data_IF_941043391926
#
_entry.id   IF_941043391926
#
_cell.length_a   1.000
_cell.length_b   1.000
_cell.length_c   1.000
_cell.angle_alpha   90.00
_cell.angle_beta   90.00
_cell.angle_gamma   90.00
#
_symmetry.space_group_name_H-M   'P 1'
#
loop_
_entity.id
_entity.type
_entity.pdbx_description
1 polymer ?
#
# COMPACT_ATOMS: atom_id res chain seq x y z
N UNK A 1 -45.30 32.58 -61.16
CA UNK A 1 -45.43 31.70 -59.66
C UNK A 1 -43.87 30.84 -60.18
N UNK A 2 -42.98 30.96 -61.19
CA UNK A 2 -41.86 30.36 -61.12
C UNK A 2 -40.55 30.80 -60.49
N UNK A 3 -40.58 32.49 -59.93
CA UNK A 3 -39.63 33.37 -59.27
C UNK A 3 -39.53 32.59 -58.30
N UNK A 4 -40.62 32.66 -57.48
CA UNK A 4 -40.78 32.49 -56.10
C UNK A 4 -40.33 31.05 -55.33
N UNK A 5 -40.13 29.94 -56.26
CA UNK A 5 -39.77 28.09 -56.07
C UNK A 5 -37.81 28.41 -56.50
N UNK A 6 -37.64 29.51 -57.35
CA UNK A 6 -35.95 29.21 -57.74
C UNK A 6 -35.35 29.75 -56.24
N UNK A 7 -35.88 31.00 -55.75
CA UNK A 7 -35.71 31.84 -54.64
C UNK A 7 -35.70 30.95 -53.13
N UNK A 8 -36.76 30.24 -53.46
CA UNK A 8 -36.55 28.88 -52.13
C UNK A 8 -36.01 27.83 -52.21
N UNK A 9 -35.39 27.39 -53.67
CA UNK A 9 -34.32 26.57 -53.91
C UNK A 9 -33.25 27.52 -53.40
N UNK A 10 -32.54 28.20 -53.78
CA UNK A 10 -31.52 28.63 -53.32
C UNK A 10 -31.10 29.36 -51.84
N UNK A 11 -32.01 29.59 -51.52
CA UNK A 11 -32.22 29.90 -49.84
C UNK A 11 -31.89 28.80 -49.50
N UNK A 12 -32.31 27.28 -49.84
CA UNK A 12 -32.11 25.90 -48.73
C UNK A 12 -30.87 26.11 -49.23
N UNK A 13 -30.17 26.04 -50.14
CA UNK A 13 -29.15 25.92 -51.17
C UNK A 13 -27.75 26.21 -49.49
N UNK A 14 -28.29 27.51 -49.83
CA UNK A 14 -27.69 28.65 -48.93
C UNK A 14 -27.54 27.97 -47.62
N UNK A 15 -28.55 27.52 -46.70
CA UNK A 15 -28.54 27.02 -45.57
C UNK A 15 -28.21 25.88 -45.24
N UNK A 16 -28.11 24.83 -45.91
CA UNK A 16 -27.75 23.69 -46.40
C UNK A 16 -26.19 23.74 -46.07
N UNK A 17 -25.44 24.50 -46.94
CA UNK A 17 -23.92 24.86 -47.35
C UNK A 17 -23.16 25.64 -46.32
N UNK A 18 -24.15 26.61 -45.68
CA UNK A 18 -23.75 27.36 -44.17
C UNK A 18 -23.80 26.25 -43.13
N UNK A 19 -24.66 25.43 -42.96
CA UNK A 19 -24.77 23.88 -41.75
C UNK A 19 -23.37 23.01 -42.54
N UNK A 20 -23.06 22.25 -43.88
CA UNK A 20 -22.40 21.31 -43.61
C UNK A 20 -20.89 22.00 -43.95
N UNK A 21 -20.91 23.51 -44.44
CA UNK A 21 -19.02 23.66 -44.70
C UNK A 21 -18.56 23.77 -43.19
N UNK A 22 -19.08 23.76 -42.30
CA UNK A 22 -18.26 23.75 -40.34
C UNK A 22 -17.81 22.23 -40.27
N UNK A 23 -18.90 21.68 -40.65
CA UNK A 23 -19.06 20.45 -40.16
C UNK A 23 -18.00 19.62 -41.27
N UNK A 24 -17.99 19.74 -42.98
CA UNK A 24 -17.20 19.40 -43.01
C UNK A 24 -15.46 19.94 -42.90
N UNK A 25 -15.44 21.16 -42.74
CA UNK A 25 -14.17 21.92 -41.72
C UNK A 25 -13.94 21.37 -40.84
N UNK A 26 -14.52 20.82 -39.79
CA UNK A 26 -14.47 19.90 -38.84
C UNK A 26 -13.95 18.26 -39.28
N UNK A 27 -14.27 17.91 -39.46
CA UNK A 27 -14.11 16.48 -40.25
C UNK A 27 -12.93 16.64 -41.40
N UNK A 28 -12.22 17.38 -42.35
CA UNK A 28 -11.38 17.40 -42.57
C UNK A 28 -9.81 18.16 -41.89
N UNK A 29 -10.30 18.58 -40.41
CA UNK A 29 -9.16 19.19 -39.74
C UNK A 29 -8.86 20.55 -40.30
N UNK A 30 -9.54 21.29 -40.64
CA UNK A 30 -9.49 22.66 -40.98
C UNK A 30 -8.91 23.45 -39.55
N UNK A 31 -9.63 23.33 -39.21
CA UNK A 31 -8.95 23.34 -37.37
C UNK A 31 -8.04 22.74 -36.77
N UNK A 32 -7.12 21.91 -37.26
CA UNK A 32 -6.24 21.15 -37.02
C UNK A 32 -4.95 21.96 -36.83
N UNK A 33 -4.34 21.73 -35.75
CA UNK A 33 -2.63 22.11 -36.05
C UNK A 33 -2.26 23.88 -36.31
N UNK A 34 -2.06 23.40 -37.36
CA UNK A 34 -1.24 24.87 -37.52
C UNK A 34 -1.22 26.46 -37.29
N UNK A 35 -3.18 26.79 -37.57
CA UNK A 35 -3.61 27.86 -37.32
C UNK A 35 -3.63 28.02 -35.68
N UNK A 36 -3.46 27.05 -35.04
CA UNK A 36 -3.72 27.77 -33.56
C UNK A 36 -3.02 26.24 -32.44
N UNK A 37 -1.41 26.65 -32.45
CA UNK A 37 -0.68 25.78 -31.82
C UNK A 37 -0.77 26.16 -30.40
N UNK A 38 -0.25 24.88 -29.56
CA UNK A 38 0.04 25.17 -28.26
C UNK A 38 0.88 25.94 -27.79
N UNK A 39 1.35 26.90 -27.33
CA UNK A 39 2.19 27.94 -27.21
C UNK A 39 2.74 27.85 -25.79
N UNK A 40 1.58 26.97 -25.03
CA UNK A 40 2.04 27.21 -23.18
C UNK A 40 1.45 26.06 -22.83
N UNK A 41 2.64 25.64 -21.80
CA UNK A 41 2.11 24.13 -21.15
C UNK A 41 2.46 24.61 -19.62
N UNK A 42 1.39 24.62 -18.75
CA UNK A 42 1.25 25.06 -17.35
C UNK A 42 1.56 23.93 -16.61
N UNK A 43 2.41 24.07 -15.80
CA UNK A 43 2.82 22.21 -14.89
C UNK A 43 2.77 22.71 -13.63
N UNK A 44 1.67 21.84 -13.01
CA UNK A 44 2.25 22.13 -11.60
C UNK A 44 2.39 20.55 -10.96
N UNK A 45 3.02 20.38 -10.53
CA UNK A 45 3.47 19.29 -9.03
C UNK A 45 4.54 19.45 -7.92
N UNK A 46 3.98 18.76 -6.98
CA UNK A 46 5.35 18.85 -6.03
C UNK A 46 6.74 19.02 -6.26
N UNK A 47 7.37 18.38 -7.00
CA UNK A 47 8.30 18.29 -7.99
C UNK A 47 9.39 17.87 -7.13
N UNK A 48 8.95 16.64 -6.36
CA UNK A 48 10.17 16.36 -4.97
C UNK A 48 10.71 14.91 -5.67
N UNK A 49 10.17 14.17 -6.80
CA UNK A 49 10.86 13.15 -7.66
C UNK A 49 10.78 12.85 -8.83
N UNK A 50 9.43 14.20 -9.32
CA UNK A 50 9.96 14.32 -11.15
C UNK A 50 10.04 15.76 -11.32
N UNK A 51 11.08 15.97 -12.21
CA UNK A 51 11.50 17.25 -12.60
C UNK A 51 10.21 17.92 -13.87
N UNK A 52 10.51 19.28 -14.40
CA UNK A 52 9.42 19.56 -15.27
C UNK A 52 10.02 19.33 -16.66
N UNK A 53 11.35 19.25 -16.59
CA UNK A 53 11.63 18.86 -18.20
C UNK A 53 11.27 17.46 -18.53
N UNK A 54 11.58 16.57 -17.53
CA UNK A 54 10.98 15.06 -17.88
C UNK A 54 9.25 15.02 -17.87
N UNK A 55 8.40 15.52 -17.33
CA UNK A 55 7.05 16.08 -17.67
C UNK A 55 6.71 16.45 -19.05
N UNK A 56 7.84 17.85 -19.68
CA UNK A 56 7.44 18.47 -20.77
C UNK A 56 8.25 17.38 -21.98
N UNK A 57 9.22 16.85 -21.33
CA UNK A 57 9.53 15.66 -22.63
C UNK A 57 8.65 14.60 -22.86
N UNK A 58 7.74 13.90 -22.16
CA UNK A 58 6.93 12.96 -21.98
C UNK A 58 5.57 13.48 -22.75
N UNK A 59 5.13 15.13 -22.55
CA UNK A 59 4.16 15.57 -23.38
C UNK A 59 4.62 15.76 -24.97
N UNK A 60 5.77 16.45 -25.24
CA UNK A 60 6.18 17.18 -25.94
C UNK A 60 5.66 16.68 -27.59
N UNK A 61 5.75 15.19 -28.11
CA UNK A 61 5.30 14.40 -28.81
C UNK A 61 3.77 15.00 -29.20
N UNK A 62 2.61 15.15 -28.30
CA UNK A 62 1.67 15.91 -28.22
C UNK A 62 1.05 17.00 -28.79
N UNK A 63 2.11 18.02 -28.09
CA UNK A 63 2.04 19.05 -28.63
C UNK A 63 1.61 19.52 -29.78
N UNK A 64 2.34 19.24 -30.79
CA UNK A 64 2.31 19.56 -32.06
C UNK A 64 0.99 19.12 -32.79
N UNK A 65 -0.32 18.71 -32.37
CA UNK A 65 -1.67 18.43 -32.54
C UNK A 65 -2.01 19.59 -33.14
N UNK A 66 -2.04 20.87 -31.96
CA UNK A 66 -2.81 21.91 -32.11
C UNK A 66 -3.91 21.68 -31.17
N UNK A 67 -3.97 22.72 -30.84
CA UNK A 67 -5.11 23.09 -29.43
C UNK A 67 -6.26 22.85 -29.38
N UNK A 68 -6.55 22.47 -30.60
CA UNK A 68 -8.44 21.93 -30.98
C UNK A 68 -8.12 20.42 -31.58
N UNK A 69 -6.83 19.88 -31.62
CA UNK A 69 -7.04 18.76 -32.39
C UNK A 69 -6.33 17.59 -30.94
N UNK A 70 -5.43 18.29 -30.26
CA UNK A 70 -4.84 17.35 -29.09
C UNK A 70 -5.48 16.59 -28.09
N UNK A 71 -5.54 15.44 -27.75
CA UNK A 71 -5.64 14.22 -27.00
C UNK A 71 -5.23 14.61 -25.88
N UNK A 72 -6.03 15.17 -24.85
CA UNK A 72 -5.87 15.04 -23.16
C UNK A 72 -5.44 13.95 -22.93
N UNK A 73 -6.35 13.19 -23.28
CA UNK A 73 -6.22 11.49 -22.95
C UNK A 73 -4.65 11.19 -23.27
N UNK A 74 -4.38 11.44 -24.09
CA UNK A 74 -3.12 10.67 -24.39
C UNK A 74 -2.08 11.35 -24.29
N UNK A 75 -2.12 12.49 -23.17
CA UNK A 75 -1.34 13.79 -23.04
C UNK A 75 -0.95 13.16 -21.36
N UNK A 76 -2.58 12.99 -20.77
CA UNK A 76 -2.42 12.27 -19.76
C UNK A 76 -1.56 10.54 -19.49
N UNK A 77 -2.28 9.91 -20.27
CA UNK A 77 -1.23 8.73 -20.46
C UNK A 77 0.20 8.69 -20.59
N UNK A 78 0.49 9.56 -21.44
CA UNK A 78 2.39 9.67 -21.53
C UNK A 78 2.74 9.98 -20.15
N UNK A 79 2.21 11.40 -19.62
CA UNK A 79 2.78 11.25 -17.91
C UNK A 79 2.18 10.45 -17.48
N UNK A 80 1.34 9.47 -17.10
CA UNK A 80 1.49 8.91 -16.15
C UNK A 80 2.05 7.50 -16.37
N UNK A 81 2.30 7.24 -16.94
CA UNK A 81 4.24 6.16 -17.57
C UNK A 81 5.55 6.79 -17.04
N UNK A 82 5.73 7.85 -16.47
CA UNK A 82 6.35 8.33 -15.73
C UNK A 82 6.65 7.80 -14.28
N UNK A 83 7.52 6.84 -13.71
CA UNK A 83 7.58 6.19 -12.82
C UNK A 83 7.10 7.18 -11.43
N UNK A 84 7.42 8.08 -11.36
CA UNK A 84 6.70 8.86 -9.58
C UNK A 84 5.42 9.22 -10.28
N UNK A 85 4.43 9.36 -11.34
CA UNK A 85 3.62 9.80 -11.20
C UNK A 85 2.08 8.54 -10.81
N UNK A 86 1.65 9.03 -10.09
CA UNK A 86 0.36 8.37 -9.80
C UNK A 86 -0.61 8.65 -10.48
N UNK A 87 -1.17 9.77 -10.76
CA UNK A 87 -1.87 9.86 -12.13
C UNK A 87 -1.96 11.76 -12.57
N UNK A 88 -2.34 11.94 -13.77
CA UNK A 88 -2.36 13.43 -14.32
C UNK A 88 -3.44 14.02 -14.34
N UNK A 89 -3.79 15.25 -14.36
CA UNK A 89 -4.54 15.86 -14.66
C UNK A 89 -5.15 16.69 -15.67
N UNK A 90 -5.27 17.11 -17.21
CA UNK A 90 -4.86 17.71 -17.86
C UNK A 90 -6.22 18.93 -18.03
N UNK A 91 -6.06 19.99 -18.56
CA UNK A 91 -6.97 20.79 -18.88
C UNK A 91 -6.51 21.28 -19.96
N UNK A 92 -7.68 21.98 -21.08
CA UNK A 92 -7.28 23.36 -22.05
C UNK A 92 -7.92 24.52 -21.56
N UNK A 93 -6.80 25.17 -21.93
CA UNK A 93 -6.84 26.89 -21.18
C UNK A 93 -7.08 27.75 -22.37
N UNK A 94 -8.31 28.24 -22.49
CA UNK A 94 -8.06 28.87 -24.21
C UNK A 94 -7.56 30.31 -24.25
N UNK A 95 -6.63 30.76 -24.91
CA UNK A 95 -7.07 29.79 -26.04
C UNK A 95 -5.55 28.97 -27.12
N UNK A 96 -4.04 28.97 -26.42
CA UNK A 96 -3.05 28.39 -26.42
C UNK A 96 -2.26 27.66 -25.48
N UNK A 97 -3.14 27.25 -24.75
CA UNK A 97 -2.75 26.73 -22.90
C UNK A 97 -3.27 25.45 -22.82
N UNK A 98 -2.27 24.49 -22.05
CA UNK A 98 -2.61 23.39 -21.33
C UNK A 98 -2.44 23.27 -20.02
N UNK A 99 -3.43 23.09 -19.02
CA UNK A 99 -3.08 23.00 -17.52
C UNK A 99 -2.71 21.77 -17.61
N UNK A 100 -1.69 21.23 -16.69
CA UNK A 100 -1.27 19.89 -16.58
C UNK A 100 -1.06 20.00 -15.16
N UNK A 101 -1.72 19.17 -14.37
CA UNK A 101 -1.58 18.84 -12.64
C UNK A 101 -1.19 17.45 -12.66
N UNK A 102 -0.10 17.31 -12.51
CA UNK A 102 0.47 16.25 -11.59
C UNK A 102 0.46 16.01 -10.24
N UNK A 103 0.40 14.36 -10.12
CA UNK A 103 0.29 14.12 -8.75
C UNK A 103 1.68 12.59 -8.30
N UNK A 104 2.04 12.96 -7.56
CA UNK A 104 3.23 12.22 -7.56
C UNK A 104 2.83 11.05 -6.69
N UNK A 105 3.67 9.90 -6.67
CA UNK A 105 3.64 8.78 -5.66
C UNK A 105 3.82 8.87 -4.23
N UNK A 106 2.98 8.88 -3.33
CA UNK A 106 3.88 9.15 -1.86
C UNK A 106 3.71 7.52 -1.25
N UNK A 107 5.08 7.12 -1.27
CA UNK A 107 5.00 5.82 -0.36
C UNK A 107 4.40 5.57 0.76
N UNK A 108 3.89 4.01 1.15
CA UNK A 108 3.51 4.28 2.45
C UNK A 108 4.36 3.14 3.26
N UNK A 109 4.80 2.06 2.23
CA UNK A 109 5.60 0.80 2.84
C UNK A 109 6.63 0.44 1.44
N UNK A 110 6.79 -0.58 2.08
CA UNK A 110 7.87 -1.50 0.97
C UNK A 110 7.16 -2.53 0.67
N UNK A 111 7.26 -3.26 -0.80
CA UNK A 111 6.36 -4.60 -0.83
C UNK A 111 7.39 -5.84 -1.69
N UNK A 112 7.72 -6.38 -0.81
CA UNK A 112 8.88 -7.26 -0.63
C UNK A 112 10.06 -6.40 -0.80
N UNK A 113 10.81 -6.93 -1.95
CA UNK A 113 12.13 -6.54 -2.11
C UNK A 113 12.69 -5.27 -3.27
N UNK A 114 11.66 -4.78 -3.80
CA UNK A 114 11.82 -3.81 -5.04
C UNK A 114 10.35 -2.82 -5.25
N UNK A 115 9.36 -3.56 -4.57
CA UNK A 115 8.29 -2.83 -4.64
C UNK A 115 7.81 -2.02 -4.06
N UNK A 116 6.78 -0.96 -3.99
CA UNK A 116 6.66 0.48 -2.92
C UNK A 116 4.81 0.20 -3.30
N UNK A 117 4.57 0.71 -1.86
CA UNK A 117 2.88 0.57 -2.07
C UNK A 117 2.92 2.27 -1.44
N UNK A 118 1.87 2.60 -2.09
CA UNK A 118 1.54 3.75 -2.08
C UNK A 118 -0.04 3.68 -0.88
N UNK A 119 -0.03 5.10 -0.52
CA UNK A 119 -0.99 5.74 0.65
C UNK A 119 -2.46 5.14 -0.08
N UNK A 120 -2.59 4.68 -1.42
CA UNK A 120 -4.10 3.81 -1.74
C UNK A 120 -3.96 3.03 -2.22
N UNK A 121 -3.30 2.20 -1.74
CA UNK A 121 -3.01 0.32 -1.29
C UNK A 121 -2.01 -0.06 -2.84
N UNK A 122 -2.26 0.70 -3.77
CA UNK A 122 -1.29 0.80 -5.01
C UNK A 122 0.34 0.14 -5.31
N UNK A 123 0.48 -0.75 -5.59
CA UNK A 123 2.23 -1.32 -5.94
C UNK A 123 1.89 -0.82 -7.39
N UNK A 124 3.79 -0.05 -7.06
CA UNK A 124 4.64 0.69 -8.07
C UNK A 124 5.92 -0.33 -7.77
N UNK A 125 6.46 0.57 -8.98
CA UNK A 125 8.11 0.27 -8.75
C UNK A 125 8.48 1.73 -9.58
N UNK A 126 10.06 1.86 -8.64
CA UNK A 126 10.56 2.97 -8.99
C UNK A 126 12.13 3.01 -9.12
N UNK A 127 12.96 2.80 -10.20
CA UNK A 127 14.43 2.98 -9.67
C UNK A 127 14.54 3.47 -8.34
N UNK A 128 15.81 3.34 -7.57
CA UNK A 128 16.42 4.03 -6.21
C UNK A 128 15.36 3.79 -5.36
N UNK A 129 14.45 2.62 -5.89
CA UNK A 129 13.61 2.74 -4.25
C UNK A 129 14.57 2.36 -3.27
N UNK A 130 15.20 1.59 -2.78
CA UNK A 130 16.21 0.73 -2.28
C UNK A 130 16.78 2.09 -1.43
N UNK A 131 16.94 3.14 -1.72
CA UNK A 131 17.39 4.45 -0.93
C UNK A 131 16.58 5.00 -0.23
N UNK A 132 15.25 4.70 -0.19
CA UNK A 132 13.87 4.91 0.87
C UNK A 132 13.81 4.64 2.38
N UNK A 133 14.15 5.67 3.46
CA UNK A 133 14.67 4.93 4.43
C UNK A 133 13.21 5.02 5.41
N UNK A 134 13.17 4.33 6.31
CA UNK A 134 12.20 5.18 7.50
C UNK A 134 10.29 4.32 6.75
N UNK A 135 10.49 3.60 6.13
CA UNK A 135 9.02 3.20 5.21
C UNK A 135 9.37 1.62 5.42
N UNK A 136 8.09 1.31 6.66
CA UNK A 136 8.27 -0.14 7.06
C UNK A 136 7.82 -1.24 5.66
N UNK A 137 8.30 -2.46 6.16
CA UNK A 137 8.49 -3.47 5.12
C UNK A 137 7.79 -4.65 4.87
N UNK A 138 6.44 -4.43 4.50
CA UNK A 138 5.37 -5.17 4.04
C UNK A 138 6.07 -6.49 2.83
N UNK A 139 5.12 -7.83 3.96
CA UNK A 139 5.64 -9.04 2.25
C UNK A 139 4.37 -9.97 2.52
N UNK A 140 4.57 -10.45 1.59
CA UNK A 140 3.33 -11.72 1.33
C UNK A 140 2.52 -12.05 -0.24
N UNK A 141 1.92 -12.92 -0.49
CA UNK A 141 1.53 -13.53 -1.76
C UNK A 141 1.06 -11.80 -2.71
N UNK A 142 0.62 -11.88 -3.98
CA UNK A 142 0.40 -10.67 -4.60
C UNK A 142 -1.23 -10.57 -4.49
N UNK A 143 -1.79 -11.78 -4.19
CA UNK A 143 -2.99 -11.75 -3.91
C UNK A 143 -3.32 -11.31 -2.94
N UNK A 144 -2.82 -11.27 -1.59
CA UNK A 144 -3.22 -10.74 -0.12
C UNK A 144 -2.88 -9.97 0.29
N UNK A 145 -2.05 -8.93 -0.89
CA UNK A 145 -1.75 -7.68 -0.55
C UNK A 145 -2.89 -6.86 0.58
N UNK A 146 -4.39 -6.58 0.14
CA UNK A 146 -4.98 -5.88 0.87
C UNK A 146 -4.98 -6.43 2.25
N UNK A 147 -4.95 -7.61 2.24
CA UNK A 147 -4.73 -8.43 3.66
C UNK A 147 -3.60 -7.93 4.44
N UNK A 148 -2.44 -7.94 4.28
CA UNK A 148 -1.31 -7.53 4.57
C UNK A 148 -1.20 -6.06 5.07
N UNK A 149 -1.63 -4.85 4.17
CA UNK A 149 -2.11 -3.55 4.68
C UNK A 149 -3.23 -3.53 5.70
N UNK A 150 -3.96 -4.23 5.48
CA UNK A 150 -4.86 -4.25 6.91
C UNK A 150 -4.73 -4.53 7.93
N UNK A 151 -3.91 -5.67 7.83
CA UNK A 151 -3.10 -6.51 9.03
C UNK A 151 -1.79 -5.21 10.23
N UNK A 152 -1.55 -4.42 8.97
CA UNK A 152 -0.51 -3.78 9.15
C UNK A 152 -1.07 -2.39 10.25
N UNK A 153 -2.08 -2.00 9.21
CA UNK A 153 -2.78 -0.90 9.71
C UNK A 153 -3.33 -1.34 11.53
N UNK A 154 -3.89 -2.55 11.53
CA UNK A 154 -4.00 -3.10 12.84
C UNK A 154 -3.47 -3.13 13.51
N UNK A 155 -2.17 -3.46 13.69
CA UNK A 155 -1.01 -3.36 14.62
C UNK A 155 -0.92 -1.99 14.88
N UNK A 156 -0.74 -1.08 13.89
CA UNK A 156 -0.19 0.37 14.02
C UNK A 156 -1.34 0.77 15.34
N UNK A 157 -2.51 0.65 15.39
CA UNK A 157 -3.28 0.66 16.43
C UNK A 157 -3.44 0.03 17.52
N UNK A 158 -3.13 -1.42 17.51
CA UNK A 158 -2.60 -2.67 18.68
C UNK A 158 -1.75 -1.81 19.60
N UNK A 159 -0.36 -1.80 18.64
CA UNK A 159 1.05 -1.30 19.50
C UNK A 159 0.49 0.12 20.18
N UNK A 160 -0.08 0.52 19.58
CA UNK A 160 -0.37 2.03 19.73
C UNK A 160 -0.11 2.29 21.75
N UNK A 161 0.96 3.07 22.08
CA UNK A 161 1.24 2.69 23.53
C UNK A 161 1.52 1.90 24.55
N UNK A 162 2.20 1.15 23.80
CA UNK A 162 3.00 -0.34 24.00
C UNK A 162 4.29 0.23 24.41
N UNK A 163 5.19 1.10 23.68
CA UNK A 163 6.42 1.37 23.27
C UNK A 163 6.60 0.69 22.23
N UNK A 164 6.73 -1.07 21.88
CA UNK A 164 6.57 -1.79 20.44
C UNK A 164 6.58 -0.69 19.47
N UNK A 165 7.63 -0.99 18.67
CA UNK A 165 7.28 -0.24 16.97
C UNK A 165 7.64 -1.18 16.09
N UNK A 166 6.73 -1.65 14.97
CA UNK A 166 6.10 -2.29 14.04
C UNK A 166 7.12 -2.13 12.67
N UNK A 167 8.42 -2.43 12.49
CA UNK A 167 8.82 -2.24 11.70
C UNK A 167 8.52 -2.85 9.90
N UNK A 168 8.28 -4.22 10.30
CA UNK A 168 7.66 -5.25 8.88
C UNK A 168 6.54 -6.21 9.82
N UNK A 169 5.35 -6.34 8.29
CA UNK A 169 4.53 -7.41 8.89
C UNK A 169 4.91 -8.56 7.19
N UNK A 170 4.91 -9.93 7.49
CA UNK A 170 5.20 -10.76 6.74
C UNK A 170 4.19 -11.52 6.77
N UNK A 171 3.25 -12.07 5.77
CA UNK A 171 2.83 -12.95 5.42
C UNK A 171 3.22 -14.47 4.94
N UNK A 172 3.22 -15.36 5.23
CA UNK A 172 3.70 -16.47 4.14
C UNK A 172 3.05 -17.16 3.50
N UNK A 173 3.71 -17.97 2.36
CA UNK A 173 2.06 -18.63 1.44
C UNK A 173 1.03 -19.38 2.38
N UNK A 174 1.81 -19.68 3.70
CA UNK A 174 0.58 -20.89 4.72
C UNK A 174 -0.06 -20.24 4.72
N UNK A 175 -0.44 -18.95 4.75
CA UNK A 175 -1.26 -18.26 5.68
C UNK A 175 -0.55 -17.92 7.25
N UNK A 176 0.88 -18.04 7.35
CA UNK A 176 1.82 -17.88 8.95
C UNK A 176 2.16 -16.40 8.33
N UNK A 177 1.64 -15.53 9.94
CA UNK A 177 1.99 -13.70 10.10
C UNK A 177 3.39 -14.03 10.68
N UNK A 178 4.04 -12.85 10.67
CA UNK A 178 5.20 -12.71 11.13
C UNK A 178 4.95 -11.26 11.40
N UNK A 179 5.37 -10.74 12.56
CA UNK A 179 5.92 -9.20 12.62
C UNK A 179 7.53 -8.98 13.37
N UNK A 180 8.09 -7.96 12.51
CA UNK A 180 9.55 -7.51 12.97
C UNK A 180 8.97 -6.65 14.02
N UNK A 181 9.41 -5.96 14.79
CA UNK A 181 9.83 -4.64 15.70
C UNK A 181 11.29 -3.64 14.84
N UNK A 182 11.22 -2.58 15.38
CA UNK A 182 12.04 -1.88 15.10
C UNK A 182 13.61 -2.06 15.82
N UNK A 183 13.11 -2.63 17.34
CA UNK A 183 14.34 -3.27 17.93
C UNK A 183 14.89 -4.57 17.42
N UNK A 184 14.81 -4.79 16.14
CA UNK A 184 15.11 -6.27 15.29
C UNK A 184 14.35 -7.75 15.83
N UNK A 185 13.40 -7.19 17.11
CA UNK A 185 12.67 -8.27 17.47
C UNK A 185 11.71 -9.19 16.50
N UNK A 186 11.27 -10.68 16.43
CA UNK A 186 10.71 -11.28 15.72
C UNK A 186 9.52 -11.39 16.56
N UNK A 187 7.97 -11.92 15.94
CA UNK A 187 7.28 -12.11 16.55
C UNK A 187 6.21 -12.85 15.87
N UNK A 188 6.51 -14.31 15.69
CA UNK A 188 5.52 -15.45 15.42
C UNK A 188 4.36 -15.64 15.70
N UNK A 189 3.43 -14.76 14.81
CA UNK A 189 2.07 -15.68 15.24
C UNK A 189 1.33 -16.18 14.92
N UNK A 190 1.46 -16.73 13.45
CA UNK A 190 1.19 -18.06 13.05
C UNK A 190 -0.11 -17.94 12.23
N UNK A 191 -1.03 -19.08 11.61
CA UNK A 191 -2.04 -18.91 10.86
C UNK A 191 -3.44 -18.80 11.54
N UNK A 192 -3.87 -19.17 12.81
CA UNK A 192 -4.87 -19.40 13.42
C UNK A 192 -4.90 -18.28 14.54
N UNK A 193 -6.14 -17.34 13.98
CA UNK A 193 -6.58 -15.58 14.64
C UNK A 193 -5.60 -15.00 15.52
N UNK A 194 -5.08 -14.81 14.34
CA UNK A 194 -3.45 -13.11 14.81
C UNK A 194 -4.03 -12.44 15.45
N UNK A 195 -5.33 -11.64 15.47
CA UNK A 195 -5.66 -10.54 16.22
C UNK A 195 -5.53 -10.76 17.54
N UNK A 196 -6.68 -11.95 18.07
CA UNK A 196 -6.61 -11.97 18.84
C UNK A 196 -5.39 -12.56 19.85
N UNK A 197 -4.41 -13.03 19.41
CA UNK A 197 -2.92 -13.70 19.70
C UNK A 197 -2.55 -12.33 20.10
N UNK A 198 -2.18 -11.49 19.49
CA UNK A 198 -1.37 -10.62 19.53
C UNK A 198 -2.30 -9.37 20.33
N UNK A 199 -3.47 -9.18 20.21
CA UNK A 199 -3.73 -8.75 21.53
C UNK A 199 -3.76 -9.29 23.12
N UNK A 200 -3.84 -10.35 23.23
CA UNK A 200 -3.46 -11.90 24.21
C UNK A 200 -2.11 -11.09 25.11
N UNK A 201 -1.45 -10.52 23.64
CA UNK A 201 0.11 -10.83 24.08
C UNK A 201 0.35 -9.29 24.67
N UNK A 202 -0.32 -8.41 23.86
CA UNK A 202 -0.32 -6.77 24.10
C UNK A 202 -0.97 -6.51 25.36
N UNK A 203 -1.78 -6.90 25.82
CA UNK A 203 -2.72 -7.06 27.11
C UNK A 203 -1.68 -7.41 28.42
N UNK A 204 -1.12 -8.25 28.37
CA UNK A 204 0.50 -8.73 29.09
C UNK A 204 1.80 -8.06 29.04
N UNK A 205 2.06 -7.91 27.73
CA UNK A 205 2.94 -6.97 27.94
C UNK A 205 3.40 -5.73 29.26
N UNK A 206 2.59 -4.60 29.42
CA UNK A 206 3.14 -4.04 30.05
C UNK A 206 3.40 -4.72 31.68
N UNK A 207 2.65 -5.77 31.78
CA UNK A 207 3.33 -6.38 33.17
C UNK A 207 4.84 -7.19 32.82
N UNK A 208 5.37 -7.70 31.65
CA UNK A 208 6.20 -8.32 31.43
C UNK A 208 7.51 -7.73 31.14
N UNK A 209 7.05 -6.15 30.43
CA UNK A 209 8.13 -5.19 30.67
C UNK A 209 8.63 -5.00 32.20
N UNK A 210 7.54 -4.61 33.06
CA UNK A 210 7.57 -3.92 34.05
C UNK A 210 8.92 -4.57 34.75
N UNK A 211 9.97 -3.53 34.98
CA UNK A 211 11.15 -4.01 35.86
C UNK A 211 12.65 -4.63 35.01
N UNK A 212 11.78 -4.35 33.83
CA UNK A 212 13.31 -4.99 32.71
C UNK A 212 13.56 -3.60 31.62
N UNK A 213 14.97 -3.67 31.59
CA UNK A 213 15.69 -2.90 30.41
C UNK A 213 16.12 -3.32 29.51
N UNK A 214 15.47 -4.87 29.34
CA UNK A 214 15.61 -5.59 28.13
C UNK A 214 14.52 -5.93 27.52
N UNK A 215 14.55 -5.66 26.07
CA UNK A 215 13.67 -5.73 25.08
C UNK A 215 13.57 -7.30 24.70
N UNK A 216 12.11 -7.80 24.26
CA UNK A 216 12.36 -8.94 23.72
C UNK A 216 12.85 -9.54 22.27
N UNK A 217 14.12 -10.39 21.92
CA UNK A 217 14.30 -10.67 21.06
C UNK A 217 13.76 -11.77 19.84
N UNK A 218 12.53 -12.35 20.67
CA UNK A 218 11.93 -13.32 20.15
C UNK A 218 9.95 -13.76 20.76
N UNK A 219 9.50 -13.60 20.05
CA UNK A 219 8.12 -13.69 20.64
C UNK A 219 7.12 -15.13 19.50
N UNK A 220 6.83 -16.33 20.55
CA UNK A 220 5.86 -17.14 19.70
C UNK A 220 4.56 -16.89 20.34
N UNK A 221 3.68 -16.06 19.75
CA UNK A 221 2.65 -16.37 19.71
C UNK A 221 1.34 -17.64 19.61
N UNK A 222 2.23 -18.70 18.79
CA UNK A 222 1.33 -19.53 18.00
C UNK A 222 0.78 -20.94 18.93
N UNK A 223 1.19 -20.41 20.53
CA UNK A 223 1.06 -21.81 21.13
C UNK A 223 -0.97 -21.66 21.68
N UNK A 224 -1.56 -22.50 21.67
CA UNK A 224 -3.43 -22.04 21.89
C UNK A 224 -3.95 -20.86 23.10
N UNK A 225 -2.92 -21.12 24.25
CA UNK A 225 -3.44 -21.03 25.82
C UNK A 225 -2.20 -19.64 25.93
N UNK A 226 -1.11 -19.42 25.62
CA UNK A 226 -0.01 -18.64 25.85
C UNK A 226 0.78 -18.02 24.92
N UNK A 227 1.96 -17.72 25.37
CA UNK A 227 2.95 -17.26 24.53
C UNK A 227 4.30 -17.98 24.81
N UNK A 228 5.60 -17.43 24.28
CA UNK A 228 6.72 -17.62 24.60
C UNK A 228 7.64 -16.26 24.24
N UNK A 229 8.49 -15.91 25.50
CA UNK A 229 8.84 -14.73 25.06
C UNK A 229 10.60 -14.95 25.36
N UNK A 230 11.56 -14.84 24.59
CA UNK A 230 12.76 -14.60 24.49
C UNK A 230 13.20 -13.19 24.73
N UNK A 231 14.25 -12.95 25.56
CA UNK A 231 14.55 -11.67 26.06
C UNK A 231 16.24 -11.20 25.34
N UNK A 232 16.55 -10.10 25.04
CA UNK A 232 17.77 -9.84 24.40
C UNK A 232 18.56 -10.77 24.90
N UNK A 233 18.71 -10.06 26.93
CA UNK A 233 19.82 -10.55 27.81
C UNK A 233 20.13 -11.76 27.73
N UNK A 234 19.32 -13.23 27.06
CA UNK A 234 19.19 -14.37 27.81
C UNK A 234 20.39 -14.51 26.69
N UNK A 235 21.12 -15.86 27.06
CA UNK A 235 22.19 -16.51 26.39
C UNK A 235 21.11 -17.68 25.49
N UNK A 236 21.71 -17.90 24.24
CA UNK A 236 21.27 -18.84 23.31
C UNK A 236 20.49 -19.97 24.03
N UNK A 237 19.11 -20.42 24.09
CA UNK A 237 18.75 -22.03 24.37
C UNK A 237 19.66 -22.83 23.35
N UNK A 238 20.26 -23.71 24.00
CA UNK A 238 21.08 -25.01 23.29
C UNK A 238 19.91 -25.84 22.71
N UNK A 239 19.67 -26.42 21.32
CA UNK A 239 18.71 -26.92 21.07
C UNK A 239 19.21 -28.30 22.31
N UNK A 240 17.26 -28.43 23.11
CA UNK A 240 17.50 -29.76 24.10
C UNK A 240 17.84 -31.41 23.26
N UNK A 241 19.07 -31.94 23.40
CA UNK A 241 19.69 -32.77 23.10
C UNK A 241 18.74 -33.79 23.75
N UNK A 242 18.23 -35.15 22.88
CA UNK A 242 17.37 -36.21 23.59
C UNK A 242 18.24 -36.38 24.14
N UNK A 243 18.61 -36.35 25.82
CA UNK A 243 19.41 -37.22 26.48
C UNK A 243 19.51 -37.02 27.76
N UNK A 244 18.64 -37.79 28.71
CA UNK A 244 18.88 -37.59 30.20
C UNK A 244 18.70 -36.71 31.45
N UNK A 245 17.83 -37.07 32.16
CA UNK A 245 17.47 -36.03 33.03
C UNK A 245 18.47 -36.02 34.35
N UNK A 246 18.95 -34.34 34.46
CA UNK A 246 19.69 -34.50 35.58
C UNK A 246 19.14 -33.40 36.54
N UNK A 247 18.79 -33.06 37.50
CA UNK A 247 18.64 -32.28 38.43
C UNK A 247 19.54 -30.74 38.37
N UNK A 248 19.02 -30.13 37.30
CA UNK A 248 20.19 -28.47 37.16
C UNK A 248 19.55 -27.51 37.09
N UNK A 249 19.03 -26.73 38.09
CA UNK A 249 17.96 -25.79 37.99
C UNK A 249 18.74 -24.48 37.27
N UNK A 250 18.82 -24.29 35.71
CA UNK A 250 19.77 -23.52 35.19
C UNK A 250 18.22 -22.30 34.27
N UNK A 251 18.47 -21.40 34.72
CA UNK A 251 17.67 -19.81 34.53
C UNK A 251 17.55 -19.92 33.19
N UNK A 252 16.83 -20.69 32.14
CA UNK A 252 16.71 -20.05 30.91
C UNK A 252 14.85 -19.50 31.21
N UNK A 253 15.02 -18.54 31.14
CA UNK A 253 13.65 -17.79 31.70
C UNK A 253 12.35 -17.69 30.19
N UNK A 254 11.50 -19.07 30.48
CA UNK A 254 10.65 -19.52 30.09
C UNK A 254 9.67 -18.92 30.19
N UNK A 255 8.55 -17.98 30.17
CA UNK A 255 7.90 -17.58 31.48
C UNK A 255 6.20 -18.22 30.52
N UNK A 256 5.46 -19.14 30.86
CA UNK A 256 4.67 -19.62 30.12
C UNK A 256 2.88 -19.28 30.76
N UNK A 257 2.37 -18.29 30.09
CA UNK A 257 1.53 -17.72 31.16
C UNK A 257 0.11 -18.41 30.61
N UNK A 258 -0.25 -19.08 31.37
CA UNK A 258 -1.72 -20.00 30.89
C UNK A 258 -2.95 -18.95 31.82
N UNK A 259 -4.06 -18.88 32.14
CA UNK A 259 -5.16 -18.44 32.36
C UNK A 259 -5.22 -19.77 33.69
N UNK A 260 -4.75 -18.64 34.66
CA UNK A 260 -5.00 -19.58 35.95
C UNK A 260 -7.08 -19.36 36.08
N UNK A 261 -7.19 -20.47 36.29
CA UNK A 261 -8.30 -20.94 36.80
C UNK A 261 -8.65 -21.61 38.07
N UNK A 262 -9.10 -21.27 39.00
CA UNK A 262 -9.12 -22.09 40.06
C UNK A 262 -10.89 -22.67 39.76
N UNK A 263 -10.70 -24.08 39.77
CA UNK A 263 -11.35 -25.21 39.57
C UNK A 263 -11.14 -25.91 41.11
N UNK A 264 -12.25 -26.00 41.93
CA UNK A 264 -11.77 -26.65 43.12
C UNK A 264 -12.42 -28.28 42.42
N UNK A 265 -11.29 -29.03 42.52
CA UNK A 265 -11.49 -30.66 42.29
C UNK A 265 -12.60 -31.46 43.76
N UNK A 266 -13.48 -31.30 43.19
CA UNK A 266 -14.49 -31.95 43.99
C UNK A 266 -14.40 -33.88 43.57
N UNK A 267 -13.44 -34.19 45.00
CA UNK A 267 -13.80 -35.46 45.07
C UNK A 267 -14.98 -36.08 45.58
N UNK A 268 -15.37 -36.97 44.51
CA UNK A 268 -16.46 -37.96 44.65
C UNK A 268 -15.87 -38.87 45.00
N UNK A 269 -16.63 -39.52 46.19
CA UNK A 269 -15.82 -40.91 46.57
C UNK A 269 -17.07 -41.85 45.93
N UNK A 270 -16.16 -42.82 45.16
CA UNK A 270 -16.98 -44.15 44.33
C UNK A 270 -16.73 -45.16 45.39
N UNK A 271 -18.28 -45.24 45.80
CA UNK A 271 -18.58 -46.48 46.51
C UNK A 271 -18.28 -48.33 46.28
N UNK A 272 -17.73 -48.89 46.84
CA UNK A 272 -17.63 -50.40 46.58
C UNK A 272 -18.70 -51.00 46.80
N UNK A 273 -18.57 -51.98 45.49
CA UNK A 273 -19.47 -52.55 45.22
C UNK A 273 -19.20 -54.02 45.82
N UNK A 274 -19.52 -54.86 46.85
CA UNK A 274 -19.13 -56.31 47.17
C UNK A 274 -20.55 -56.82 46.76
N UNK A 275 -19.79 -57.66 46.02
CA UNK A 275 -20.80 -59.46 45.87
C UNK A 275 -20.04 -60.10 44.09
#
# INVERSE_FOLDING_TARGET
MRGSFLLKLIAWGIAITLVALPIVGVLNGWFASDRWPVTKLDVRAEFNHISAEQIRAAVAPHLGEGFFAINLADVRTAVAKLPWVEHAEARKRWPDSIELVVYEQQPYARWGSDRLINRHGQVFSVAGSEGLQGLPELSGPDDRLDDVIQFHADCLKEFSGSGLIVSAVALSPRGGWTLTLASGASIAIGREHPRERLKRFLDAWPKLASGRNDGPAYVDLRYANGFAVRWAGAAPAQPAGIGKRESGIGQAGFVIFGPLSPFPISHSRFPALNT
#
